data_IF_437711094549
#
_entry.id   IF_437711094549
#
_cell.length_a   1.000
_cell.length_b   1.000
_cell.length_c   1.000
_cell.angle_alpha   90.00
_cell.angle_beta   90.00
_cell.angle_gamma   90.00
#
_symmetry.space_group_name_H-M   'P 1'
#
loop_
_entity.id
_entity.type
_entity.pdbx_description
1 polymer ?
#
# COMPACT_ATOMS: atom_id res chain seq x y z
N UNK A 1 -10.04 5.17 2.78
CA UNK A 1 -10.14 6.41 4.05
C UNK A 1 -11.20 6.58 4.41
N UNK A 2 -11.81 4.86 5.36
CA UNK A 2 -12.92 5.03 5.93
C UNK A 2 -12.42 6.12 7.85
N UNK A 3 -11.48 6.05 7.98
CA UNK A 3 -10.81 6.93 9.16
C UNK A 3 -10.82 7.89 8.88
N UNK A 4 -11.34 8.71 7.57
CA UNK A 4 -11.52 10.55 7.84
C UNK A 4 -13.00 10.49 8.48
N UNK A 5 -14.07 9.13 8.26
CA UNK A 5 -15.10 9.49 9.03
C UNK A 5 -15.21 10.01 9.93
N UNK A 6 -14.59 9.51 10.84
CA UNK A 6 -14.58 9.29 12.33
C UNK A 6 -13.62 10.37 12.97
N UNK A 7 -12.96 11.34 12.28
CA UNK A 7 -11.51 11.87 12.35
C UNK A 7 -10.91 11.40 13.56
N UNK A 8 -10.34 10.38 13.20
CA UNK A 8 -9.37 9.54 13.99
C UNK A 8 -7.99 10.34 13.50
N UNK A 9 -6.87 10.81 14.09
CA UNK A 9 -5.63 11.40 14.01
C UNK A 9 -4.95 10.15 14.09
N UNK A 10 -5.04 8.98 13.01
CA UNK A 10 -3.86 7.78 12.76
C UNK A 10 -3.88 7.76 11.39
N UNK A 11 -2.74 7.68 10.45
CA UNK A 11 -2.63 7.28 9.11
C UNK A 11 -2.46 5.69 9.12
N UNK A 12 -2.93 4.98 8.11
CA UNK A 12 -2.56 3.65 7.95
C UNK A 12 -1.88 4.13 6.62
N UNK A 13 -0.63 2.93 6.51
CA UNK A 13 -0.01 3.35 5.18
C UNK A 13 0.43 2.06 4.87
N UNK A 14 -0.61 1.57 3.52
CA UNK A 14 -0.40 0.18 2.90
C UNK A 14 0.98 -0.17 2.39
N UNK A 15 1.75 -1.11 2.80
CA UNK A 15 2.88 -1.27 1.45
C UNK A 15 2.83 -2.54 0.55
N UNK A 16 3.02 -2.56 -0.06
CA UNK A 16 2.43 -3.44 -1.58
C UNK A 16 4.02 -3.31 -2.20
N UNK A 17 4.63 -5.04 -2.15
CA UNK A 17 6.33 -5.04 -1.92
C UNK A 17 6.03 -6.38 -3.09
N UNK A 18 7.18 -6.13 -3.97
CA UNK A 18 7.88 -6.97 -5.23
C UNK A 18 8.01 -8.11 -4.11
N UNK A 19 8.81 -9.15 -5.06
CA UNK A 19 9.58 -9.91 -4.41
C UNK A 19 11.13 -9.25 -3.99
N UNK A 20 11.34 -9.61 -2.24
CA UNK A 20 12.33 -9.03 -2.00
C UNK A 20 13.37 -10.06 -1.38
N UNK A 21 14.78 -10.02 -1.06
CA UNK A 21 15.41 -10.63 -1.55
C UNK A 21 16.18 -10.99 0.31
N UNK A 22 14.58 -11.42 0.90
CA UNK A 22 15.07 -11.91 2.19
C UNK A 22 15.46 -13.34 2.52
N UNK A 23 16.15 -14.04 2.73
CA UNK A 23 16.56 -15.40 3.06
C UNK A 23 15.47 -16.50 3.05
N UNK A 24 14.28 -15.93 3.72
CA UNK A 24 12.75 -16.79 3.51
C UNK A 24 12.31 -16.77 1.94
N UNK A 25 12.38 -15.63 1.68
CA UNK A 25 11.71 -15.26 0.05
C UNK A 25 12.66 -16.56 -0.85
N UNK A 26 14.08 -16.12 -0.85
CA UNK A 26 14.96 -16.46 -2.08
C UNK A 26 15.04 -18.07 -1.36
N UNK A 27 14.48 -18.74 -0.23
CA UNK A 27 14.42 -19.90 -0.57
C UNK A 27 13.14 -20.61 -0.49
N UNK A 28 11.68 -19.50 -0.05
CA UNK A 28 10.72 -20.20 -1.05
C UNK A 28 10.23 -20.59 -2.17
N UNK A 29 11.39 -19.48 -2.96
CA UNK A 29 10.92 -19.49 -4.28
C UNK A 29 11.87 -19.94 -5.23
N UNK A 30 13.18 -20.45 -4.77
CA UNK A 30 14.14 -21.26 -5.29
C UNK A 30 13.61 -22.70 -6.35
N UNK A 31 13.95 -22.43 -7.55
CA UNK A 31 13.26 -23.17 -8.39
C UNK A 31 12.26 -23.62 -8.64
N UNK A 32 11.04 -22.42 -8.43
CA UNK A 32 9.71 -22.22 -8.68
C UNK A 32 9.52 -20.99 -9.64
N UNK A 33 10.12 -20.12 -9.18
CA UNK A 33 9.87 -18.61 -9.29
C UNK A 33 11.16 -17.90 -9.35
N UNK A 34 11.20 -17.75 -10.48
CA UNK A 34 12.66 -17.27 -11.43
C UNK A 34 11.81 -15.44 -11.96
N UNK A 35 12.58 -14.31 -10.51
CA UNK A 35 11.95 -13.17 -10.82
C UNK A 35 13.33 -12.26 -10.05
N UNK A 36 13.74 -10.79 -10.60
CA UNK A 36 14.56 -10.19 -9.98
C UNK A 36 13.78 -9.83 -8.61
N UNK A 37 14.60 -10.52 -7.42
CA UNK A 37 14.54 -9.96 -5.77
C UNK A 37 14.88 -8.34 -5.77
N UNK A 38 14.34 -7.50 -5.26
CA UNK A 38 14.80 -6.05 -4.76
C UNK A 38 15.70 -6.23 -3.49
N UNK A 39 16.43 -5.47 -3.15
CA UNK A 39 17.44 -5.44 -1.59
C UNK A 39 16.63 -5.11 -0.44
N UNK A 40 16.39 -5.88 0.39
CA UNK A 40 15.53 -5.54 1.46
C UNK A 40 15.75 -4.93 2.63
N UNK A 41 17.14 -3.96 2.57
CA UNK A 41 18.15 -2.63 3.55
C UNK A 41 17.05 -1.60 2.37
N UNK A 42 17.03 -1.17 1.45
CA UNK A 42 16.39 -0.18 0.80
C UNK A 42 14.68 -0.32 0.84
N UNK A 43 14.07 -1.29 1.01
CA UNK A 43 13.17 -1.47 1.50
C UNK A 43 12.08 -1.35 2.64
N UNK A 44 12.97 -1.49 3.41
CA UNK A 44 12.97 -1.37 4.79
C UNK A 44 12.67 0.29 4.99
N UNK A 45 13.86 0.85 4.68
CA UNK A 45 13.95 2.59 4.26
C UNK A 45 12.80 2.92 3.88
N UNK A 46 11.98 2.22 2.92
CA UNK A 46 10.97 2.75 2.04
C UNK A 46 9.70 2.83 2.69
N UNK A 47 9.45 1.69 3.60
CA UNK A 47 8.60 1.40 4.38
C UNK A 47 8.29 2.10 5.38
N UNK A 48 9.32 2.88 6.33
CA UNK A 48 9.64 3.92 7.18
C UNK A 48 9.20 4.92 6.89
N UNK A 49 9.88 5.37 5.92
CA UNK A 49 9.51 6.59 4.75
C UNK A 49 8.67 6.90 4.82
N UNK A 50 7.60 6.18 4.41
CA UNK A 50 6.19 5.97 3.73
C UNK A 50 5.27 5.83 5.11
N UNK A 51 5.61 5.23 6.09
CA UNK A 51 4.83 5.63 7.19
C UNK A 51 5.48 7.35 7.68
N UNK A 52 6.76 7.88 7.91
CA UNK A 52 6.64 8.67 8.70
C UNK A 52 6.02 9.61 7.68
N UNK A 53 5.89 9.66 6.17
CA UNK A 53 5.51 10.90 5.14
C UNK A 53 3.73 10.84 5.14
N UNK A 54 3.21 9.47 6.11
CA UNK A 54 1.89 9.29 6.42
C UNK A 54 0.79 9.22 5.17
N UNK A 55 1.87 8.79 4.11
CA UNK A 55 1.39 8.19 2.42
C UNK A 55 -0.02 7.19 2.86
N UNK A 56 -0.97 6.79 2.41
CA UNK A 56 -1.80 5.91 2.00
C UNK A 56 -1.10 4.60 1.71
N UNK A 57 -0.25 4.72 1.04
CA UNK A 57 0.30 3.30 -0.44
C UNK A 57 1.76 3.70 0.04
N UNK A 58 2.40 2.66 -0.04
CA UNK A 58 3.98 2.44 -0.76
C UNK A 58 4.21 1.23 -1.57
N UNK A 59 4.86 2.07 -2.67
CA UNK A 59 4.59 0.62 -4.10
C UNK A 59 6.91 0.60 -3.90
N UNK A 60 6.69 -1.03 -3.89
CA UNK A 60 8.39 -1.18 -3.83
C UNK A 60 8.48 -2.43 -4.44
N UNK A 61 9.26 -2.21 -5.99
CA UNK A 61 9.40 -3.10 -6.92
C UNK A 61 10.32 -3.18 -7.13
N UNK A 62 11.12 -4.53 -8.14
CA UNK A 62 12.11 -4.31 -9.26
C UNK A 62 11.74 -3.71 -10.21
N UNK A 63 10.17 -3.63 -10.81
CA UNK A 63 9.84 -3.16 -12.26
C UNK A 63 8.90 -2.16 -11.29
N UNK A 64 9.03 -1.08 -12.36
CA UNK A 64 8.80 0.02 -12.22
C UNK A 64 7.23 0.13 -12.66
N UNK A 65 7.06 -0.66 -13.57
CA UNK A 65 5.43 -0.56 -14.33
C UNK A 65 4.86 -1.23 -13.59
N UNK A 66 5.45 -2.47 -12.58
CA UNK A 66 4.28 -2.93 -12.19
C UNK A 66 3.77 -2.17 -11.02
N UNK A 67 4.64 -1.57 -9.82
CA UNK A 67 4.23 -0.07 -9.30
C UNK A 67 2.70 1.17 -10.22
N UNK A 68 3.69 1.33 -11.25
CA UNK A 68 2.35 2.12 -11.45
C UNK A 68 1.22 1.26 -12.26
N UNK A 69 1.44 0.07 -12.68
CA UNK A 69 -0.02 -0.96 -13.08
C UNK A 69 -1.10 -0.74 -11.57
N UNK A 70 -0.55 -0.72 -10.50
CA UNK A 70 -1.08 -1.18 -9.58
C UNK A 70 -1.68 -0.12 -8.93
N UNK A 71 -1.62 1.21 -9.30
CA UNK A 71 -2.07 2.75 -8.81
C UNK A 71 -3.81 2.47 -9.18
N UNK A 72 -4.31 1.42 -10.15
CA UNK A 72 -5.59 1.46 -9.66
C UNK A 72 -6.46 3.06 -9.58
N UNK A 73 -6.36 4.14 -10.91
CA UNK A 73 -7.37 5.06 -10.66
C UNK A 73 -8.50 5.24 -10.48
N UNK A 74 -9.17 4.40 -10.86
CA UNK A 74 -10.69 3.96 -11.34
C UNK A 74 -10.99 3.63 -10.02
N UNK A 75 -10.47 2.64 -9.41
CA UNK A 75 -10.66 2.51 -7.56
C UNK A 75 -10.93 3.81 -7.07
N UNK A 76 -9.52 4.84 -6.87
CA UNK A 76 -10.20 6.00 -6.55
C UNK A 76 -11.17 6.85 -6.35
N UNK A 77 -11.56 7.22 -7.94
CA UNK A 77 -12.40 7.90 -8.26
C UNK A 77 -13.69 7.20 -7.80
N UNK A 78 -13.84 5.61 -7.53
CA UNK A 78 -14.92 5.53 -7.45
C UNK A 78 -15.34 5.34 -5.92
N UNK A 79 -14.28 5.36 -4.70
CA UNK A 79 -14.01 5.54 -3.60
C UNK A 79 -14.48 6.86 -3.51
N UNK A 80 -14.18 7.71 -3.89
CA UNK A 80 -14.53 9.32 -3.51
C UNK A 80 -16.30 9.27 -3.90
N UNK A 81 -16.61 8.75 -5.05
CA UNK A 81 -18.15 9.30 -5.81
C UNK A 81 -18.81 8.29 -4.56
N UNK A 82 -18.10 7.24 -4.18
CA UNK A 82 -19.40 6.40 -3.05
C UNK A 82 -19.39 7.23 -1.31
N UNK A 83 -18.39 7.95 -1.55
CA UNK A 83 -18.28 8.46 0.21
C UNK A 83 -19.76 9.68 0.11
N UNK A 84 -19.46 10.31 -1.02
CA UNK A 84 -21.03 11.53 -1.17
C UNK A 84 -22.26 10.63 -1.18
N UNK A 85 -22.15 9.20 -1.07
CA UNK A 85 -23.53 8.50 -1.00
C UNK A 85 -23.93 8.34 0.02
N UNK A 86 -23.17 8.08 1.13
CA UNK A 86 -23.20 8.02 2.50
C UNK A 86 -23.84 8.80 3.11
N UNK A 87 -24.57 8.95 4.11
CA UNK A 87 -25.33 10.02 5.58
C UNK A 87 -24.44 9.51 6.52
N UNK A 88 -22.88 10.06 6.34
CA UNK A 88 -21.76 10.14 7.41
C UNK A 88 -22.38 10.71 8.81
N UNK A 89 -23.72 11.59 9.04
CA UNK A 89 -23.99 12.25 10.34
C UNK A 89 -24.76 10.63 11.07
N UNK A 90 -25.25 9.36 10.41
CA UNK A 90 -25.22 8.55 11.42
C UNK A 90 -24.44 7.65 11.99
N UNK A 91 -23.02 7.82 11.52
CA UNK A 91 -21.47 7.30 11.80
C UNK A 91 -20.94 8.06 13.04
N UNK A 92 -21.13 9.38 12.90
CA UNK A 92 -20.47 10.30 13.71
C UNK A 92 -21.29 10.67 15.25
N UNK A 93 -22.37 10.21 15.50
CA UNK A 93 -23.07 10.11 16.54
C UNK A 93 -23.75 9.15 17.13
N UNK A 94 -22.50 8.01 16.89
CA UNK A 94 -22.66 6.54 18.36
C UNK A 94 -21.58 6.91 19.54
#
# INVERSE_FOLDING_TARGET
MEYEATKVNVSITLCILGLIDTDTAMKATAGIYTAQASPKEECALEIIKGGALRQDEVYYDSSILTSLLLRNPGRKIMEFLSLKRYNMERFINN
#
